data_IF_104755779363
#
_entry.id   IF_104755779363
#
_cell.length_a   1.000
_cell.length_b   1.000
_cell.length_c   1.000
_cell.angle_alpha   90.00
_cell.angle_beta   90.00
_cell.angle_gamma   90.00
#
_symmetry.space_group_name_H-M   'P 1'
#
loop_
_entity.id
_entity.type
_entity.pdbx_description
1 polymer ?
#
# COMPACT_ATOMS: atom_id res chain seq x y z
N UNK A 1 4.77 -8.76 -13.05
CA UNK A 1 3.60 -8.21 -12.51
C UNK A 1 3.80 -8.66 -11.03
N UNK A 2 4.02 -7.89 -10.06
CA UNK A 2 3.92 -8.31 -8.81
C UNK A 2 2.98 -7.78 -8.28
N UNK A 3 1.89 -8.55 -7.27
CA UNK A 3 0.92 -7.69 -6.71
C UNK A 3 1.20 -8.42 -5.14
N UNK A 4 0.83 -7.47 -4.06
CA UNK A 4 0.08 -7.01 -2.83
C UNK A 4 -0.68 -6.97 -2.50
N UNK A 5 -1.94 -7.94 -1.30
CA UNK A 5 -2.85 -7.70 -0.74
C UNK A 5 -3.22 -7.54 0.76
N UNK A 6 -3.51 -6.38 1.21
CA UNK A 6 -3.98 -6.11 2.49
C UNK A 6 -5.52 -6.23 2.72
N UNK A 7 -5.79 -6.93 3.83
CA UNK A 7 -6.84 -7.31 4.56
C UNK A 7 -6.91 -6.43 6.06
N UNK A 8 -7.34 -5.61 6.40
CA UNK A 8 -7.65 -5.05 7.37
C UNK A 8 -9.25 -4.08 7.61
N UNK A 9 -9.00 -4.27 9.31
CA UNK A 9 -10.32 -3.12 9.68
C UNK A 9 -10.33 -1.59 8.75
N UNK A 10 -11.45 -1.54 8.64
CA UNK A 10 -12.24 -0.39 7.57
C UNK A 10 -11.05 1.38 8.40
N UNK A 11 -11.37 0.98 9.16
CA UNK A 11 -10.24 2.26 9.99
C UNK A 11 -9.06 2.68 9.56
N UNK A 12 -8.32 1.26 9.80
CA UNK A 12 -6.85 0.89 9.24
C UNK A 12 -6.80 1.09 7.38
N UNK A 13 -7.79 0.48 6.62
CA UNK A 13 -7.38 0.69 5.35
C UNK A 13 -7.45 2.52 5.16
N UNK A 14 -8.76 2.92 5.78
CA UNK A 14 -8.38 4.50 5.63
C UNK A 14 -7.52 5.61 6.46
N UNK A 15 -6.88 4.97 6.87
CA UNK A 15 -5.78 5.85 7.52
C UNK A 15 -4.34 5.25 6.38
N UNK A 16 -4.35 4.52 5.76
CA UNK A 16 -3.52 3.64 4.64
C UNK A 16 -3.71 4.60 3.69
N UNK A 17 -4.90 4.73 3.17
CA UNK A 17 -5.65 5.79 2.12
C UNK A 17 -5.21 7.05 2.25
N UNK A 18 -5.20 7.63 3.66
CA UNK A 18 -4.89 9.10 3.91
C UNK A 18 -3.15 9.10 3.90
N UNK A 19 -3.08 8.72 4.25
CA UNK A 19 -1.06 8.14 4.38
C UNK A 19 -0.66 8.19 2.81
N UNK A 20 -1.55 7.65 2.02
CA UNK A 20 -0.75 7.05 1.18
C UNK A 20 -0.95 8.80 0.37
N UNK A 21 -1.93 9.83 0.57
CA UNK A 21 -2.44 10.91 -0.19
C UNK A 21 -1.55 12.03 0.69
N UNK A 22 -1.71 11.78 1.78
CA UNK A 22 -0.87 13.04 2.80
C UNK A 22 0.30 12.93 3.22
N UNK A 23 0.71 11.69 3.49
CA UNK A 23 2.09 11.28 4.37
C UNK A 23 3.00 11.45 3.13
N UNK A 24 4.14 11.88 3.69
CA UNK A 24 5.69 11.97 2.82
C UNK A 24 5.66 10.68 2.44
N UNK A 25 5.81 9.66 3.24
CA UNK A 25 6.40 8.60 3.17
C UNK A 25 5.40 7.74 2.04
N UNK A 26 4.16 7.48 2.06
CA UNK A 26 2.86 7.18 1.55
C UNK A 26 2.72 7.75 0.01
N UNK A 27 3.10 8.69 -0.07
CA UNK A 27 3.56 9.45 -1.95
C UNK A 27 4.43 8.87 -2.21
N UNK A 28 5.87 8.75 -1.39
CA UNK A 28 6.99 8.37 -2.19
C UNK A 28 6.28 6.83 -2.15
N UNK A 29 5.95 5.71 -1.67
CA UNK A 29 5.48 4.47 -2.08
C UNK A 29 4.64 4.62 -2.93
N UNK A 30 3.60 5.26 -3.39
CA UNK A 30 2.63 6.13 -4.28
C UNK A 30 3.12 6.18 -5.90
N UNK A 31 4.14 6.78 -5.57
CA UNK A 31 5.47 6.93 -6.95
C UNK A 31 5.59 5.73 -7.61
N UNK A 32 6.01 4.47 -6.84
CA UNK A 32 6.17 3.05 -7.20
C UNK A 32 4.94 2.06 -7.44
N UNK A 33 3.71 1.76 -6.86
CA UNK A 33 2.66 1.44 -6.62
C UNK A 33 1.55 1.66 -6.75
N UNK A 34 0.80 1.18 -7.59
CA UNK A 34 -0.75 1.93 -7.80
C UNK A 34 -1.67 0.78 -6.59
N UNK A 35 -2.37 1.40 -6.02
CA UNK A 35 -3.14 1.76 -5.02
C UNK A 35 -4.71 0.98 -5.44
N UNK A 36 -5.33 0.08 -5.49
CA UNK A 36 -7.28 -0.35 -5.36
C UNK A 36 -7.87 -1.05 -4.60
N UNK A 37 -9.19 -0.12 -4.18
CA UNK A 37 -9.69 -0.48 -3.23
C UNK A 37 -10.75 -1.56 -3.50
N UNK A 38 -10.82 -2.61 -3.40
CA UNK A 38 -11.77 -3.79 -3.93
C UNK A 38 -12.82 -3.50 -3.09
N UNK A 39 -13.13 -3.38 -1.25
CA UNK A 39 -14.06 -3.11 -0.66
C UNK A 39 -13.31 -2.19 0.89
N UNK A 40 -14.54 -2.29 1.68
CA UNK A 40 -13.95 -1.49 2.78
C UNK A 40 -13.01 -2.49 3.82
N UNK A 41 -12.84 -3.36 3.49
CA UNK A 41 -11.72 -4.28 4.16
C UNK A 41 -10.74 -4.94 3.26
N UNK A 42 -10.41 -4.60 2.06
CA UNK A 42 -9.32 -5.08 1.28
C UNK A 42 -8.81 -3.85 0.78
N UNK A 43 -7.11 -3.78 0.07
CA UNK A 43 -6.83 -2.99 -0.85
C UNK A 43 -5.96 -4.23 -1.47
N UNK A 44 -5.37 -3.73 -2.68
CA UNK A 44 -4.44 -4.24 -3.24
C UNK A 44 -3.52 -3.32 -4.24
N UNK A 45 -2.42 -3.76 -3.95
CA UNK A 45 -1.10 -2.66 -4.40
C UNK A 45 -0.77 -3.73 -5.53
N UNK A 46 -0.31 -2.37 -6.50
CA UNK A 46 0.08 -3.43 -8.05
C UNK A 46 1.74 -2.63 -8.11
N UNK A 47 2.35 -3.25 -8.25
CA UNK A 47 3.62 -2.62 -8.82
C UNK A 47 3.86 -2.12 -10.48
N UNK A 48 3.81 -0.66 -10.68
CA UNK A 48 4.01 -0.15 -11.53
C UNK A 48 4.89 -0.47 -12.86
N UNK A 49 4.43 -0.40 -14.24
CA UNK A 49 5.29 -1.06 -15.06
C UNK A 49 6.60 -0.10 -15.18
N UNK A 50 7.97 -0.96 -14.86
CA UNK A 50 9.45 -0.45 -15.05
C UNK A 50 9.47 0.13 -13.54
N UNK A 51 9.08 0.15 -12.61
CA UNK A 51 9.19 0.07 -10.80
C UNK A 51 9.66 -1.36 -10.49
N UNK A 52 10.97 -1.34 -9.75
CA UNK A 52 11.34 -2.42 -8.92
C UNK A 52 10.69 -2.53 -8.01
N UNK A 53 10.81 -3.45 -6.99
CA UNK A 53 10.74 -3.64 -5.62
C UNK A 53 12.01 -3.23 -5.03
N UNK A 54 11.35 -2.58 -4.02
CA UNK A 54 13.22 -1.94 -3.06
C UNK A 54 12.78 -2.72 -1.70
N UNK A 55 13.46 -2.21 -1.07
CA UNK A 55 13.44 -3.12 0.72
C UNK A 55 12.44 -1.95 1.51
N UNK A 56 12.47 -0.82 1.26
CA UNK A 56 11.59 -0.20 1.66
C UNK A 56 10.11 -0.43 1.98
N UNK A 57 9.75 -1.15 0.77
CA UNK A 57 8.32 -1.62 0.28
C UNK A 57 8.13 -2.84 1.52
N UNK A 58 8.73 -3.39 1.44
CA UNK A 58 9.00 -4.24 2.49
C UNK A 58 8.31 -3.93 4.06
N UNK A 59 9.12 -2.60 4.29
CA UNK A 59 8.85 -2.27 5.46
C UNK A 59 7.77 -1.83 5.41
N UNK A 60 7.08 -1.09 4.81
CA UNK A 60 5.96 -0.44 3.98
C UNK A 60 4.57 -2.06 4.32
N UNK A 61 5.08 -2.89 3.85
CA UNK A 61 4.07 -4.18 3.53
C UNK A 61 3.85 -4.55 5.25
N UNK A 62 5.61 -5.02 5.55
CA UNK A 62 5.56 -5.58 7.18
C UNK A 62 4.62 -4.56 7.98
N UNK A 63 5.22 -3.39 8.40
CA UNK A 63 4.22 -2.39 8.96
C UNK A 63 2.56 -2.64 9.00
N UNK A 64 2.09 -2.56 7.59
CA UNK A 64 0.33 -2.78 7.22
C UNK A 64 0.03 -4.60 7.36
N UNK A 65 0.68 -5.33 7.34
CA UNK A 65 0.20 -6.54 7.97
C UNK A 65 0.89 -7.18 8.87
N UNK A 66 0.84 -5.94 9.96
CA UNK A 66 1.43 -6.64 11.61
C UNK A 66 0.06 -6.51 12.00
N UNK A 67 -0.55 -7.52 12.14
CA UNK A 67 -1.79 -8.12 13.10
C UNK A 67 -1.07 -8.05 14.51
#
# INVERSE_FOLDING_TARGET
>A
MTEFKINAQEDIINEILEHLQCGILGQGFAMSWDCKVINSSNIVFTLKEGAKLELKDIFWFGYLTKV
#
